data_IF_427608826189
#
_entry.id   IF_427608826189
#
_cell.length_a   1.000
_cell.length_b   1.000
_cell.length_c   1.000
_cell.angle_alpha   90.00
_cell.angle_beta   90.00
_cell.angle_gamma   90.00
#
_symmetry.space_group_name_H-M   'P 1'
#
loop_
_entity.id
_entity.type
_entity.pdbx_description
1 polymer ?
#
# COMPACT_ATOMS: atom_id res chain seq x y z
N UNK A 1 -17.34 -7.74 -0.85
CA UNK A 1 -16.84 -8.39 -1.62
C UNK A 1 -15.38 -9.03 -2.52
N UNK A 2 -15.06 -10.12 -2.38
CA UNK A 2 -13.52 -10.19 -3.25
C UNK A 2 -14.24 -10.61 -4.58
N UNK A 3 -13.37 -10.58 -5.36
CA UNK A 3 -13.35 -10.95 -6.74
C UNK A 3 -12.74 -12.22 -6.55
N UNK A 4 -13.27 -13.20 -7.96
CA UNK A 4 -12.72 -14.65 -7.87
C UNK A 4 -11.32 -14.82 -7.75
N UNK A 5 -10.53 -13.65 -7.56
CA UNK A 5 -8.88 -13.85 -7.48
C UNK A 5 -8.58 -13.65 -6.45
N UNK A 6 -9.34 -13.06 -5.50
CA UNK A 6 -8.98 -13.04 -3.99
C UNK A 6 -8.70 -11.47 -3.65
N UNK A 7 -9.17 -10.48 -4.56
CA UNK A 7 -8.41 -9.36 -4.88
C UNK A 7 -9.97 -8.52 -4.36
N UNK A 8 -10.07 -7.32 -3.61
CA UNK A 8 -10.87 -6.41 -2.73
C UNK A 8 -11.95 -5.75 -4.31
N UNK A 9 -12.72 -5.94 -4.15
CA UNK A 9 -13.65 -5.41 -5.37
C UNK A 9 -14.22 -3.79 -4.42
N UNK A 10 -13.58 -3.09 -4.78
CA UNK A 10 -14.17 -1.36 -4.67
C UNK A 10 -15.75 -1.39 -5.28
N UNK A 11 -16.50 -1.33 -4.34
CA UNK A 11 -17.85 -1.05 -4.94
C UNK A 11 -17.65 1.03 -4.69
N UNK A 12 -17.53 0.86 -6.51
CA UNK A 12 -17.45 2.47 -6.73
C UNK A 12 -18.88 3.49 -6.61
N UNK A 13 -19.74 2.71 -6.61
CA UNK A 13 -21.11 3.09 -6.46
C UNK A 13 -21.54 3.67 -4.95
N UNK A 14 -20.64 3.12 -4.14
CA UNK A 14 -20.76 3.46 -2.79
C UNK A 14 -20.18 4.74 -2.19
N UNK A 15 -18.55 4.68 -3.04
CA UNK A 15 -17.72 5.35 -2.85
C UNK A 15 -18.69 7.30 -2.80
N UNK A 16 -18.62 8.38 -1.56
CA UNK A 16 -18.71 9.63 -2.35
C UNK A 16 -17.97 10.34 -3.09
N UNK A 17 -19.01 10.66 -4.06
CA UNK A 17 -18.07 11.91 -5.03
C UNK A 17 -17.44 12.81 -4.66
N UNK A 18 -16.94 13.14 -3.13
CA UNK A 18 -16.36 13.99 -2.74
C UNK A 18 -14.84 13.35 -2.32
N UNK A 19 -14.73 12.12 -1.74
CA UNK A 19 -13.42 10.95 -1.66
C UNK A 19 -12.94 11.04 -2.87
N UNK A 20 -14.08 10.75 -4.14
CA UNK A 20 -13.27 10.56 -5.61
C UNK A 20 -12.66 11.34 -6.25
N UNK A 21 -13.05 13.28 -5.97
CA UNK A 21 -12.13 14.36 -6.18
C UNK A 21 -11.35 14.19 -5.38
N UNK A 22 -11.04 14.56 -4.02
CA UNK A 22 -10.10 14.33 -3.19
C UNK A 22 -8.78 13.46 -3.36
N UNK A 23 -9.27 12.52 -4.07
CA UNK A 23 -7.74 11.17 -5.01
C UNK A 23 -7.85 11.80 -5.98
N UNK A 24 -8.29 12.66 -6.73
CA UNK A 24 -7.87 12.87 -8.43
C UNK A 24 -6.92 14.20 -8.31
N UNK A 25 -7.52 15.59 -7.00
CA UNK A 25 -6.87 16.12 -7.11
C UNK A 25 -5.07 16.18 -6.49
N UNK A 26 -5.34 14.88 -5.87
CA UNK A 26 -3.72 14.55 -5.10
C UNK A 26 -2.83 14.46 -5.64
N UNK A 27 -1.87 15.46 -6.04
CA UNK A 27 -1.03 15.65 -6.83
C UNK A 27 0.64 14.23 -5.77
N UNK A 28 0.53 14.18 -4.44
CA UNK A 28 1.38 13.12 -4.75
C UNK A 28 1.32 11.63 -5.08
N UNK A 29 -0.03 11.43 -5.41
CA UNK A 29 -0.55 10.03 -6.07
C UNK A 29 0.07 10.29 -7.66
N UNK A 30 0.46 11.25 -8.22
CA UNK A 30 0.92 11.68 -9.20
C UNK A 30 2.34 11.48 -9.33
N UNK A 31 2.73 11.56 -8.33
CA UNK A 31 4.79 11.48 -7.69
C UNK A 31 4.69 10.15 -8.56
N UNK A 32 6.40 10.00 -9.07
CA UNK A 32 6.78 8.89 -8.97
C UNK A 32 6.86 7.92 -8.18
N UNK A 33 7.26 8.39 -7.10
CA UNK A 33 7.28 7.65 -5.86
C UNK A 33 6.62 6.78 -5.63
N UNK A 34 5.08 7.78 -5.46
CA UNK A 34 3.87 7.08 -5.53
C UNK A 34 3.80 5.47 -6.16
N UNK A 35 4.23 5.86 -7.78
CA UNK A 35 4.00 4.91 -8.63
C UNK A 35 5.17 3.47 -8.22
N UNK A 36 6.12 4.15 -7.59
CA UNK A 36 7.74 3.15 -7.13
C UNK A 36 6.96 2.25 -6.42
N UNK A 37 6.55 2.98 -5.66
CA UNK A 37 5.58 2.39 -4.23
C UNK A 37 4.74 1.42 -4.63
N UNK A 38 3.52 1.47 -5.06
CA UNK A 38 2.32 1.12 -5.34
C UNK A 38 2.71 -0.06 -6.39
N UNK A 39 3.83 -0.02 -7.34
CA UNK A 39 3.93 -1.40 -8.01
C UNK A 39 5.11 -2.31 -7.75
N UNK A 40 6.26 -1.54 -6.93
CA UNK A 40 7.27 -2.58 -6.64
C UNK A 40 7.46 -3.14 -5.16
N UNK A 41 6.17 -2.19 -4.18
CA UNK A 41 6.33 -2.65 -2.84
C UNK A 41 5.90 -3.95 -2.68
N UNK A 42 4.95 -4.48 -3.38
CA UNK A 42 4.66 -6.08 -3.43
C UNK A 42 5.37 -7.05 -3.61
N UNK A 43 6.14 -6.55 -4.59
CA UNK A 43 7.66 -7.75 -4.77
C UNK A 43 8.61 -7.65 -3.67
N UNK A 44 8.68 -6.82 -3.17
CA UNK A 44 9.68 -6.12 -1.96
C UNK A 44 9.33 -7.34 -0.66
N UNK A 45 10.81 -7.89 -0.73
CA UNK A 45 10.74 -9.17 0.38
C UNK A 45 10.90 -8.03 1.59
N UNK A 46 10.04 -7.97 2.06
CA UNK A 46 9.62 -7.12 3.71
C UNK A 46 10.20 -7.84 4.93
N UNK A 47 10.25 -9.12 4.94
CA UNK A 47 10.50 -10.03 5.92
C UNK A 47 12.16 -11.01 5.62
N UNK A 48 12.77 -11.46 6.32
CA UNK A 48 13.97 -12.66 6.84
C UNK A 48 14.80 -11.24 6.78
N UNK A 49 16.37 -12.07 6.81
CA UNK A 49 17.53 -11.70 6.92
C UNK A 49 17.92 -10.56 6.22
N UNK A 50 17.70 -10.64 4.91
CA UNK A 50 17.78 -9.89 4.06
C UNK A 50 16.62 -8.68 3.68
N UNK A 51 15.31 -8.83 3.78
CA UNK A 51 14.13 -7.73 4.00
C UNK A 51 14.43 -6.84 4.36
N UNK A 52 13.41 -5.88 3.83
CA UNK A 52 13.71 -4.37 4.05
C UNK A 52 13.04 -4.14 5.61
N UNK A 53 12.16 -4.71 6.63
CA UNK A 53 12.38 -4.81 8.14
C UNK A 53 13.63 -4.91 8.73
N UNK A 54 14.47 -5.73 8.23
CA UNK A 54 15.50 -6.35 8.81
C UNK A 54 17.02 -5.19 8.34
N UNK A 55 16.95 -4.59 7.06
CA UNK A 55 17.67 -3.43 6.74
C UNK A 55 17.53 -2.08 6.89
N UNK A 56 16.30 -1.90 7.76
CA UNK A 56 15.76 -0.47 7.73
C UNK A 56 15.64 -0.63 9.53
N UNK A 57 16.07 -1.90 10.17
CA UNK A 57 15.92 -1.19 11.48
C UNK A 57 14.67 -0.76 11.78
N UNK A 58 13.38 -1.17 11.10
CA UNK A 58 12.38 -0.99 11.27
C UNK A 58 11.18 -1.86 12.51
N UNK A 59 12.05 -2.96 12.85
CA UNK A 59 11.56 -3.76 13.74
C UNK A 59 12.67 -4.40 15.10
N UNK A 60 13.62 -3.85 15.21
CA UNK A 60 14.54 -4.04 16.73
C UNK A 60 13.42 -3.93 17.78
N UNK A 61 11.82 -3.46 17.98
CA UNK A 61 11.46 -3.59 19.29
C UNK A 61 9.96 -4.62 18.74
N UNK A 62 10.39 -5.74 18.84
CA UNK A 62 9.44 -6.52 19.35
C UNK A 62 8.64 -6.67 20.78
N UNK A 63 7.37 -6.26 20.59
CA UNK A 63 6.83 -6.08 22.12
C UNK A 63 6.72 -7.40 22.95
N UNK A 64 7.43 -7.53 23.17
CA UNK A 64 7.42 -8.65 24.35
C UNK A 64 6.71 -8.75 25.81
N UNK A 65 5.50 -9.12 25.48
CA UNK A 65 4.65 -9.55 26.82
C UNK A 65 3.89 -10.75 26.73
#
# INVERSE_FOLDING_TARGET
>A
EYTNDNLIKIKHHKLPDSLVEQIKIDEFRKSIEFQIITTKMKDLKLHGESGLKSKSGLMEYRYDL
#
